data_IF_968269554227
#
_entry.id   IF_968269554227
#
_cell.length_a   1.000
_cell.length_b   1.000
_cell.length_c   1.000
_cell.angle_alpha   90.00
_cell.angle_beta   90.00
_cell.angle_gamma   90.00
#
_symmetry.space_group_name_H-M   'P 1'
#
loop_
_entity.id
_entity.type
_entity.pdbx_description
1 polymer ?
#
# COMPACT_ATOMS: atom_id res chain seq x y z
N UNK A 1 -3.90 -10.04 26.82
CA UNK A 1 -4.07 -9.13 28.23
C UNK A 1 -4.56 -7.97 27.59
N UNK A 2 -5.93 -7.85 28.52
CA UNK A 2 -6.51 -6.82 28.37
C UNK A 2 -5.82 -5.52 28.94
N UNK A 3 -5.35 -4.96 28.32
CA UNK A 3 -4.82 -3.73 29.04
C UNK A 3 -6.08 -2.97 29.87
N UNK A 4 -5.87 -2.59 31.11
CA UNK A 4 -7.03 -1.96 31.66
C UNK A 4 -7.00 -0.86 31.21
N UNK A 5 -7.84 0.06 31.79
CA UNK A 5 -8.68 1.66 31.82
C UNK A 5 -7.02 2.28 32.30
N UNK A 6 -7.08 1.99 34.20
CA UNK A 6 -5.77 2.31 35.27
C UNK A 6 -4.36 2.73 33.98
N UNK A 7 -4.15 1.44 33.38
CA UNK A 7 -3.01 1.40 32.65
C UNK A 7 -3.19 2.47 32.02
N UNK A 8 -3.46 2.58 30.66
CA UNK A 8 -3.93 4.01 29.99
C UNK A 8 -4.14 5.01 30.26
N UNK A 9 -4.76 5.47 31.97
CA UNK A 9 -4.34 6.37 32.87
C UNK A 9 -3.29 6.79 32.91
N UNK A 10 -2.57 6.13 33.43
CA UNK A 10 -1.25 5.88 33.85
C UNK A 10 -0.22 6.74 33.35
N UNK A 11 -0.58 6.10 32.09
CA UNK A 11 0.19 6.39 30.92
C UNK A 11 0.16 7.82 30.49
N UNK A 12 -1.31 8.22 30.23
CA UNK A 12 -1.60 9.61 29.85
C UNK A 12 -1.40 11.06 31.11
N UNK A 13 -1.19 10.14 32.59
CA UNK A 13 -0.69 11.21 33.49
C UNK A 13 1.04 11.66 32.83
N UNK A 14 1.52 11.00 32.10
CA UNK A 14 3.24 11.52 32.04
C UNK A 14 2.82 12.56 30.59
N UNK A 15 4.13 12.86 30.90
CA UNK A 15 4.41 13.95 29.81
C UNK A 15 3.49 13.92 27.82
N UNK A 16 2.66 15.47 28.09
CA UNK A 16 2.15 15.34 26.57
C UNK A 16 3.27 15.48 25.17
N UNK A 17 4.21 14.98 25.47
CA UNK A 17 5.11 14.72 24.45
C UNK A 17 5.31 13.08 23.77
N UNK A 18 4.54 12.27 24.53
CA UNK A 18 4.84 11.05 24.58
C UNK A 18 4.51 10.30 23.78
N UNK A 19 3.54 10.86 22.93
CA UNK A 19 2.91 10.35 21.25
C UNK A 19 3.86 10.08 20.53
N UNK A 20 5.37 10.86 20.32
CA UNK A 20 6.32 11.53 19.42
C UNK A 20 7.27 9.90 19.69
N UNK A 21 6.75 8.92 20.48
CA UNK A 21 7.75 7.78 20.41
C UNK A 21 6.75 6.76 19.18
N UNK A 22 5.85 7.35 19.05
CA UNK A 22 4.61 6.67 18.18
C UNK A 22 4.93 6.69 16.72
N UNK A 23 5.15 7.84 16.56
CA UNK A 23 5.43 8.47 15.16
C UNK A 23 7.08 7.89 14.61
N UNK A 24 8.13 7.76 15.45
CA UNK A 24 8.80 6.91 14.92
C UNK A 24 8.74 5.47 15.04
N UNK A 25 8.15 4.65 15.84
CA UNK A 25 7.70 3.37 15.87
C UNK A 25 6.77 3.26 14.02
N UNK A 26 5.78 4.01 13.85
CA UNK A 26 5.28 3.60 12.61
C UNK A 26 5.36 4.50 11.80
N UNK A 27 6.27 5.45 11.66
CA UNK A 27 6.66 6.50 10.79
C UNK A 27 7.31 5.25 8.79
N UNK A 28 7.30 4.26 9.18
CA UNK A 28 7.37 3.37 8.15
C UNK A 28 6.55 2.76 7.54
N UNK A 29 5.39 2.90 8.65
CA UNK A 29 4.18 2.20 8.21
C UNK A 29 3.34 4.05 7.38
N UNK A 30 3.81 4.97 8.22
CA UNK A 30 3.23 6.16 7.29
C UNK A 30 3.85 6.19 5.81
N UNK A 31 4.71 5.75 6.01
CA UNK A 31 5.85 6.37 4.32
C UNK A 31 5.18 5.34 3.36
N UNK A 32 5.25 4.31 3.99
CA UNK A 32 4.47 3.41 2.88
C UNK A 32 3.28 4.12 2.25
N UNK A 33 2.32 4.47 3.29
CA UNK A 33 0.99 4.82 2.65
C UNK A 33 1.24 6.31 1.86
N UNK A 34 2.09 7.27 2.25
CA UNK A 34 2.20 8.29 1.36
C UNK A 34 3.13 7.71 -0.06
N UNK A 35 4.44 6.96 0.15
CA UNK A 35 4.75 6.59 -1.01
C UNK A 35 3.81 5.63 -2.13
N UNK A 36 3.26 5.13 -1.31
CA UNK A 36 1.75 4.44 -2.42
C UNK A 36 1.03 5.34 -3.24
N UNK A 37 0.32 6.34 -2.32
CA UNK A 37 -0.25 7.14 -2.71
C UNK A 37 0.36 8.32 -3.87
N UNK A 38 1.68 8.21 -3.62
CA UNK A 38 2.24 9.37 -4.67
C UNK A 38 2.40 8.47 -6.15
N UNK A 39 2.60 7.08 -5.74
CA UNK A 39 2.84 6.38 -7.08
C UNK A 39 1.91 6.25 -8.00
N UNK A 40 0.74 5.92 -7.14
CA UNK A 40 -0.85 5.64 -7.70
C UNK A 40 -0.77 7.58 -8.40
N UNK A 41 -0.72 9.10 -7.61
CA UNK A 41 -1.12 9.92 -8.76
C UNK A 41 -0.61 10.15 -9.34
N UNK A 42 1.15 9.85 -9.19
CA UNK A 42 2.41 10.99 -9.94
C UNK A 42 2.21 11.07 -11.25
N UNK A 43 1.52 10.06 -12.13
CA UNK A 43 1.20 9.50 -13.23
C UNK A 43 0.51 11.18 -13.66
N UNK A 44 -0.65 11.18 -13.09
CA UNK A 44 -1.70 12.34 -13.32
C UNK A 44 -0.97 13.54 -13.22
N UNK A 45 -0.43 14.06 -12.42
CA UNK A 45 -0.07 15.33 -12.15
C UNK A 45 0.97 15.82 -12.89
N UNK A 46 1.83 14.61 -13.44
CA UNK A 46 3.13 14.32 -14.19
C UNK A 46 2.33 15.01 -15.56
N UNK A 47 0.94 14.20 -16.12
CA UNK A 47 0.59 14.86 -17.15
C UNK A 47 -0.08 16.19 -17.29
N UNK A 48 -0.42 16.64 -15.98
CA UNK A 48 -1.71 17.59 -16.01
C UNK A 48 -0.50 19.21 -16.26
N UNK A 49 1.17 18.79 -15.73
CA UNK A 49 2.40 19.85 -15.88
C UNK A 49 2.98 19.53 -17.45
N UNK A 50 2.62 18.29 -18.22
CA UNK A 50 3.23 18.01 -19.58
C UNK A 50 2.59 18.45 -20.73
N UNK A 51 2.66 17.92 -21.86
CA UNK A 51 2.57 18.83 -23.14
C UNK A 51 0.47 18.93 -23.63
N UNK A 52 -0.04 17.92 -22.44
CA UNK A 52 -1.61 17.69 -22.64
C UNK A 52 -2.36 18.10 -21.77
N UNK A 53 -1.72 19.20 -20.71
CA UNK A 53 -2.18 19.72 -19.81
C UNK A 53 -2.67 21.02 -20.07
N UNK A 54 -3.71 21.24 -19.60
CA UNK A 54 -4.38 22.57 -19.58
C UNK A 54 -4.81 23.43 -18.18
N UNK A 55 -4.26 24.37 -18.35
CA UNK A 55 -4.48 25.17 -17.48
C UNK A 55 -6.31 25.96 -17.22
N UNK A 56 -6.77 25.17 -16.04
CA UNK A 56 -8.22 25.97 -16.09
C UNK A 56 -8.56 26.86 -15.32
N UNK A 57 -7.90 27.33 -14.24
CA UNK A 57 -7.91 28.36 -13.59
C UNK A 57 -6.91 28.85 -12.72
N UNK A 58 -6.20 29.94 -12.20
CA UNK A 58 -5.20 29.81 -11.54
C UNK A 58 -4.17 28.54 -11.44
N UNK A 59 -4.02 27.66 -9.91
CA UNK A 59 -3.20 26.65 -9.85
C UNK A 59 -3.85 25.58 -10.45
N UNK A 60 -4.94 25.06 -10.57
CA UNK A 60 -5.76 24.01 -11.25
C UNK A 60 -5.72 23.94 -12.75
N UNK A 61 -4.95 22.61 -12.83
CA UNK A 61 -4.30 22.00 -14.00
C UNK A 61 -5.17 20.77 -14.42
N UNK A 62 -5.64 20.42 -15.56
CA UNK A 62 -6.27 19.06 -15.43
C UNK A 62 -5.34 18.39 -17.19
N UNK A 63 -6.06 17.46 -17.72
CA UNK A 63 -5.63 17.00 -18.95
C UNK A 63 -7.29 15.68 -19.11
N UNK A 64 -7.95 16.39 -19.51
CA UNK A 64 -9.49 15.99 -19.69
C UNK A 64 -9.07 14.72 -20.69
N UNK A 65 -8.43 14.91 -21.54
CA UNK A 65 -8.23 13.47 -22.56
C UNK A 65 -7.74 12.10 -21.58
N UNK A 66 -7.04 12.36 -20.89
CA UNK A 66 -5.97 11.61 -20.03
C UNK A 66 -6.98 10.93 -18.60
N UNK A 67 -7.81 12.57 -17.79
CA UNK A 67 -8.24 12.18 -16.81
C UNK A 67 -9.26 11.32 -16.56
N UNK A 68 -10.68 11.75 -17.87
CA UNK A 68 -11.42 11.31 -17.55
C UNK A 68 -11.49 9.32 -18.09
N UNK A 69 -10.13 8.48 -19.07
CA UNK A 69 -9.88 7.38 -19.37
C UNK A 69 -9.22 6.92 -17.71
N UNK A 70 -8.28 7.67 -17.25
CA UNK A 70 -8.17 7.35 -15.83
C UNK A 70 -8.66 6.73 -14.52
N UNK A 71 -9.90 7.98 -14.45
CA UNK A 71 -10.75 7.50 -13.63
C UNK A 71 -11.79 6.48 -13.67
N UNK A 72 -12.14 6.69 -15.07
CA UNK A 72 -12.94 5.04 -15.80
C UNK A 72 -11.94 3.71 -15.66
N UNK A 73 -10.75 3.30 -15.97
CA UNK A 73 -9.85 2.22 -15.50
C UNK A 73 -9.73 2.36 -13.94
N UNK A 74 -9.72 3.36 -13.42
CA UNK A 74 -9.49 3.03 -11.88
C UNK A 74 -10.73 2.49 -11.10
N UNK A 75 -11.89 2.77 -12.08
CA UNK A 75 -13.46 2.18 -11.60
C UNK A 75 -13.35 0.33 -11.42
N UNK A 76 -12.17 -0.37 -12.53
CA UNK A 76 -12.26 -1.53 -12.53
C UNK A 76 -11.77 -2.45 -11.24
N UNK A 77 -10.85 -1.27 -10.39
CA UNK A 77 -10.18 -1.90 -9.25
C UNK A 77 -10.96 -2.15 -8.01
N UNK A 78 -12.65 -1.74 -7.93
CA UNK A 78 -13.09 -1.69 -6.83
C UNK A 78 -13.74 -3.05 -6.63
N UNK A 79 -13.88 -3.76 -7.51
CA UNK A 79 -14.46 -5.21 -7.62
C UNK A 79 -13.43 -6.07 -6.40
N UNK A 80 -11.46 -5.82 -6.95
CA UNK A 80 -10.72 -6.39 -6.09
C UNK A 80 -10.47 -5.90 -5.25
N UNK A 81 -11.08 -4.83 -4.66
CA UNK A 81 -10.57 -3.71 -3.33
C UNK A 81 -11.84 -4.64 -2.54
N UNK A 82 -12.81 -4.86 -2.64
CA UNK A 82 -14.23 -5.41 -1.84
C UNK A 82 -13.52 -6.77 -1.37
N UNK A 83 -13.40 -7.49 -2.86
CA UNK A 83 -12.77 -8.88 -2.61
C UNK A 83 -11.88 -8.68 -1.73
N UNK A 84 -11.16 -8.13 -1.89
CA UNK A 84 -9.32 -8.40 -0.72
C UNK A 84 -9.72 -8.19 0.53
N UNK A 85 -10.92 -7.10 0.87
CA UNK A 85 -11.08 -6.78 2.21
C UNK A 85 -12.07 -8.07 2.78
N UNK A 86 -12.84 -8.78 2.37
CA UNK A 86 -13.48 -9.99 2.63
C UNK A 86 -12.89 -11.08 2.43
N UNK A 87 -11.98 -11.11 1.50
CA UNK A 87 -11.09 -12.50 1.39
C UNK A 87 -10.33 -12.83 2.72
N UNK A 88 -9.08 -11.68 3.37
CA UNK A 88 -8.50 -11.39 4.37
C UNK A 88 -9.75 -11.52 5.62
N UNK A 89 -10.30 -10.94 6.06
CA UNK A 89 -11.30 -10.87 6.97
C UNK A 89 -11.22 -11.89 7.43
N UNK A 90 -12.29 -12.93 6.52
CA UNK A 90 -13.23 -13.83 6.78
C UNK A 90 -12.26 -15.34 6.16
N UNK A 91 -11.26 -15.16 5.17
CA UNK A 91 -10.64 -16.70 5.19
C UNK A 91 -8.86 -16.52 5.44
N UNK A 92 -8.06 -15.44 5.66
CA UNK A 92 -6.69 -15.15 5.91
C UNK A 92 -6.81 -15.17 7.63
N UNK A 93 -7.18 -14.05 7.88
CA UNK A 93 -7.44 -13.79 9.16
C UNK A 93 -8.01 -14.76 10.54
N UNK A 94 -8.57 -15.24 10.56
CA UNK A 94 -8.77 -16.77 11.33
C UNK A 94 -7.60 -17.27 11.62
N UNK A 95 -6.69 -18.07 10.36
CA UNK A 95 -5.70 -18.50 10.36
C UNK A 95 -4.54 -17.83 10.80
N UNK A 96 -4.33 -16.63 10.57
CA UNK A 96 -3.24 -15.53 10.82
C UNK A 96 -3.56 -15.60 12.88
N UNK A 97 -5.19 -15.44 12.78
CA UNK A 97 -4.48 -15.84 14.70
C UNK A 97 -4.59 -16.81 15.22
N UNK A 98 -5.31 -18.03 14.93
CA UNK A 98 -4.29 -19.16 14.91
C UNK A 98 -3.03 -19.51 15.37
N UNK A 99 -2.27 -19.39 14.37
CA UNK A 99 -1.31 -19.27 14.10
C UNK A 99 -0.44 -18.63 15.36
N UNK A 100 -0.51 -17.21 15.14
CA UNK A 100 0.31 -16.50 16.32
C UNK A 100 -0.37 -16.47 17.47
N UNK A 101 -1.86 -17.37 18.08
CA UNK A 101 -1.61 -17.59 19.55
C UNK A 101 -1.07 -19.28 19.66
N UNK A 102 -1.13 -19.74 18.74
CA UNK A 102 -0.39 -20.89 19.04
C UNK A 102 1.37 -20.61 19.75
N UNK A 103 1.69 -19.69 18.81
CA UNK A 103 3.33 -19.21 18.75
C UNK A 103 3.45 -18.29 20.38
N UNK A 104 2.53 -17.65 20.51
CA UNK A 104 2.65 -16.68 21.78
C UNK A 104 2.45 -17.29 23.35
N UNK A 105 1.31 -18.67 22.81
CA UNK A 105 0.88 -19.21 24.23
C UNK A 105 1.71 -20.65 23.96
N UNK A 106 2.60 -21.07 23.96
CA UNK A 106 3.58 -21.93 23.88
C UNK A 106 3.02 -23.35 23.19
N UNK A 107 2.46 -23.42 22.17
CA UNK A 107 2.10 -24.31 21.77
C UNK A 107 3.52 -25.27 21.09
N UNK A 108 3.13 -26.38 21.07
CA UNK A 108 3.97 -27.59 20.59
C UNK A 108 4.36 -26.93 19.14
N UNK A 109 5.73 -27.46 18.42
CA UNK A 109 6.13 -27.20 17.50
C UNK A 109 5.64 -27.80 15.85
N UNK A 110 4.99 -28.98 16.31
CA UNK A 110 4.36 -29.61 15.25
C UNK A 110 3.30 -29.06 14.92
N UNK A 111 2.88 -28.50 16.06
CA UNK A 111 1.14 -27.72 15.93
C UNK A 111 1.73 -26.61 15.14
N UNK A 112 2.58 -25.49 15.58
CA UNK A 112 3.03 -24.16 15.28
C UNK A 112 2.86 -24.02 13.68
N UNK A 113 3.82 -25.82 13.12
CA UNK A 113 3.93 -25.99 11.88
C UNK A 113 3.14 -25.96 10.83
N UNK A 114 2.08 -26.87 11.33
CA UNK A 114 1.05 -27.22 10.83
C UNK A 114 0.07 -25.81 10.54
N UNK A 115 -0.21 -25.25 11.53
CA UNK A 115 -1.22 -23.85 11.56
C UNK A 115 -0.51 -22.95 10.24
N UNK A 116 1.09 -22.47 10.45
CA UNK A 116 1.51 -22.21 9.67
C UNK A 116 2.02 -22.26 8.42
N UNK A 117 1.69 -23.91 7.93
CA UNK A 117 1.48 -24.11 6.69
C UNK A 117 0.17 -24.43 5.77
N UNK A 118 -1.05 -24.25 7.03
CA UNK A 118 -2.60 -24.23 6.58
C UNK A 118 -2.85 -22.81 6.45
N UNK A 119 -2.17 -21.95 7.16
CA UNK A 119 -2.02 -20.09 6.84
C UNK A 119 -1.64 -19.75 5.77
N UNK A 120 -0.84 -20.25 5.28
CA UNK A 120 0.48 -19.95 3.99
C UNK A 120 -0.42 -20.62 3.01
N UNK A 121 -1.16 -21.60 3.02
CA UNK A 121 -1.67 -22.49 1.45
C UNK A 121 -3.11 -21.16 1.47
N UNK A 122 -3.33 -21.46 2.63
CA UNK A 122 -4.85 -20.23 2.45
C UNK A 122 -4.34 -18.95 1.41
N UNK A 123 -3.76 -18.27 2.30
CA UNK A 123 -2.75 -16.85 2.25
C UNK A 123 -2.38 -16.95 0.39
N UNK A 124 -1.59 -17.82 0.22
CA UNK A 124 -1.43 -18.60 -1.40
C UNK A 124 -2.76 -18.26 -2.37
N UNK A 125 -3.93 -19.45 -1.81
CA UNK A 125 -4.64 -19.52 -2.61
C UNK A 125 -5.53 -18.60 -2.97
N UNK A 126 -5.76 -17.37 -1.95
CA UNK A 126 -6.82 -16.12 -1.41
C UNK A 126 -5.90 -15.52 -2.96
N UNK A 127 -4.43 -14.89 -2.87
CA UNK A 127 -4.31 -14.61 -3.54
C UNK A 127 -4.26 -15.13 -4.81
N UNK A 128 -4.09 -15.56 -5.32
CA UNK A 128 -3.89 -16.61 -6.86
C UNK A 128 -5.67 -16.13 -6.81
N UNK A 129 -6.55 -16.22 -6.20
CA UNK A 129 -8.09 -15.74 -6.90
C UNK A 129 -8.14 -14.35 -6.93
N UNK A 130 -7.74 -13.71 -5.95
CA UNK A 130 -7.64 -12.14 -6.13
C UNK A 130 -7.14 -11.71 -7.36
N UNK A 131 -6.08 -12.29 -7.58
CA UNK A 131 -4.87 -11.84 -9.26
C UNK A 131 -6.00 -12.67 -10.43
N UNK A 132 -6.78 -13.70 -10.17
CA UNK A 132 -7.42 -14.21 -11.13
C UNK A 132 -9.09 -13.18 -11.33
N UNK A 133 -9.41 -13.16 -10.47
CA UNK A 133 -10.67 -12.51 -10.80
C UNK A 133 -9.97 -10.81 -11.12
N UNK A 134 -8.89 -10.33 -10.80
CA UNK A 134 -8.76 -8.97 -11.48
C UNK A 134 -8.46 -9.09 -12.77
N UNK A 135 -7.95 -10.14 -13.30
CA UNK A 135 -7.54 -10.37 -14.39
C UNK A 135 -9.08 -10.44 -15.51
N UNK A 136 -9.68 -11.54 -14.65
CA UNK A 136 -11.09 -11.10 -15.70
C UNK A 136 -11.73 -9.88 -15.48
N UNK A 137 -11.86 -9.16 -14.38
CA UNK A 137 -12.48 -8.04 -14.23
C UNK A 137 -11.85 -6.79 -15.36
N UNK A 138 -10.36 -6.87 -15.79
CA UNK A 138 -9.78 -6.03 -16.69
C UNK A 138 -10.27 -6.58 -17.59
N UNK A 139 -10.32 -7.60 -18.48
CA UNK A 139 -10.25 -8.44 -19.62
C UNK A 139 -11.92 -7.92 -19.83
N UNK A 140 -13.00 -8.09 -18.99
CA UNK A 140 -13.62 -7.92 -19.32
C UNK A 140 -14.66 -6.32 -19.21
N UNK A 141 -13.65 -5.40 -18.79
CA UNK A 141 -14.03 -3.94 -18.69
C UNK A 141 -13.42 -3.46 -20.21
N UNK A 142 -12.10 -3.82 -20.30
CA UNK A 142 -11.58 -3.54 -21.76
C UNK A 142 -12.20 -4.22 -22.89
N UNK A 143 -13.14 -5.37 -22.91
CA UNK A 143 -13.88 -5.94 -23.80
C UNK A 143 -15.09 -5.27 -23.70
N UNK A 144 -15.76 -4.70 -22.90
CA UNK A 144 -17.01 -3.91 -22.84
C UNK A 144 -16.38 -2.72 -23.19
N UNK A 145 -15.59 -1.67 -23.16
CA UNK A 145 -15.18 -0.95 -23.51
C UNK A 145 -15.85 0.38 -24.57
N UNK A 146 -15.72 -0.43 -25.87
CA UNK A 146 -16.42 -0.44 -27.18
C UNK A 146 -17.98 -0.16 -27.10
N UNK A 147 -18.57 -1.05 -26.67
CA UNK A 147 -20.11 -1.00 -26.29
C UNK A 147 -20.02 0.18 -25.43
N UNK A 148 -19.72 0.94 -24.26
CA UNK A 148 -20.25 1.51 -23.15
C UNK A 148 -19.81 2.81 -23.82
N UNK A 149 -18.81 3.23 -24.33
CA UNK A 149 -18.25 4.08 -24.44
C UNK A 149 -18.68 5.05 -25.99
N UNK A 150 -19.57 3.91 -27.12
CA UNK A 150 -20.08 4.17 -27.67
C UNK A 150 -21.78 4.86 -27.53
N UNK A 151 -22.05 4.23 -26.26
CA UNK A 151 -23.64 4.66 -25.79
C UNK A 151 -23.11 6.10 -24.79
N UNK A 152 -22.37 5.74 -24.21
CA UNK A 152 -21.53 7.33 -23.16
C UNK A 152 -21.48 8.79 -24.17
N UNK A 153 -22.20 10.14 -24.49
CA UNK A 153 -21.23 10.82 -25.35
C UNK A 153 -20.17 12.03 -24.01
N UNK A 154 -19.23 10.86 -24.28
CA UNK A 154 -18.27 11.41 -23.24
C UNK A 154 -16.86 11.93 -25.04
N UNK A 155 -17.37 11.80 -25.76
CA UNK A 155 -16.29 12.54 -26.85
C UNK A 155 -14.58 11.75 -26.99
N UNK A 156 -15.22 10.33 -26.35
CA UNK A 156 -13.64 9.70 -26.67
C UNK A 156 -12.91 9.50 -27.78
N UNK A 157 -11.86 9.43 -28.43
CA UNK A 157 -10.42 9.11 -29.68
C UNK A 157 -9.87 8.20 -29.16
N UNK A 158 -9.35 7.66 -30.52
CA UNK A 158 -8.21 6.56 -30.59
C UNK A 158 -7.34 6.92 -29.46
N UNK A 159 -7.35 8.62 -28.75
CA UNK A 159 -6.10 8.27 -27.89
C UNK A 159 -6.59 8.04 -26.44
N UNK A 160 -7.41 8.51 -26.20
CA UNK A 160 -8.11 7.79 -25.03
C UNK A 160 -8.72 6.97 -24.99
N UNK A 161 -8.70 5.66 -25.77
CA UNK A 161 -9.29 4.08 -25.77
C UNK A 161 -7.72 3.67 -25.48
N UNK A 162 -6.90 3.83 -26.09
CA UNK A 162 -5.57 3.97 -25.94
C UNK A 162 -5.07 4.14 -24.31
N UNK A 163 -5.31 5.52 -24.14
CA UNK A 163 -5.24 5.14 -22.30
C UNK A 163 -5.95 4.33 -21.77
N UNK A 164 -7.36 4.34 -22.20
CA UNK A 164 -8.28 3.87 -21.31
C UNK A 164 -7.89 1.86 -20.85
N UNK A 165 -7.36 1.43 -22.23
CA UNK A 165 -6.49 0.15 -22.02
C UNK A 165 -5.70 -0.42 -20.98
N UNK A 166 -4.73 0.31 -21.91
CA UNK A 166 -3.56 0.62 -20.50
C UNK A 166 -2.92 1.02 -19.65
N UNK A 167 -4.35 2.15 -19.22
CA UNK A 167 -4.17 2.43 -17.18
C UNK A 167 -5.08 0.86 -16.74
N UNK A 168 -6.15 0.63 -17.67
CA UNK A 168 -6.93 -0.64 -16.86
C UNK A 168 -6.01 -1.86 -16.65
N UNK A 169 -5.15 -2.27 -17.63
CA UNK A 169 -4.15 -2.99 -17.16
C UNK A 169 -3.00 -2.51 -15.92
N UNK A 170 -2.58 -1.15 -16.15
CA UNK A 170 -1.70 -0.76 -14.69
C UNK A 170 -2.21 -0.71 -13.56
N UNK A 171 -4.05 0.01 -13.40
CA UNK A 171 -4.37 -0.12 -12.62
C UNK A 171 -4.75 -1.54 -11.57
N UNK A 172 -5.24 -2.60 -12.80
CA UNK A 172 -5.25 -4.30 -12.38
C UNK A 172 -4.04 -4.64 -12.01
N UNK A 173 -2.69 -4.08 -11.84
CA UNK A 173 -1.20 -4.64 -11.50
C UNK A 173 -1.39 -3.74 -10.09
N UNK A 174 -1.54 -2.92 -10.03
CA UNK A 174 -1.54 -2.14 -8.83
C UNK A 174 -2.72 -2.83 -7.88
N UNK A 175 -3.76 -3.02 -7.95
CA UNK A 175 -4.62 -3.39 -7.40
C UNK A 175 -3.99 -4.63 -6.82
N UNK A 176 -3.80 -5.84 -7.00
CA UNK A 176 -2.84 -7.07 -6.72
C UNK A 176 -1.75 -6.79 -6.50
N UNK A 177 -0.68 -5.50 -7.01
CA UNK A 177 0.38 -5.40 -5.85
C UNK A 177 0.76 -5.26 -4.76
N UNK A 178 -0.29 -3.62 -4.64
CA UNK A 178 -1.27 -3.32 -3.35
C UNK A 178 -1.51 -4.07 -2.02
N UNK A 179 -2.34 -5.43 -3.23
CA UNK A 179 -2.80 -6.72 -1.81
C UNK A 179 -1.89 -7.45 -1.58
N UNK A 180 -1.10 -7.20 -2.46
CA UNK A 180 0.25 -8.30 -1.57
C UNK A 180 0.79 -7.35 -0.29
N UNK A 181 0.86 -5.77 -0.68
CA UNK A 181 1.56 -4.87 0.52
C UNK A 181 0.69 -4.96 1.45
N UNK A 182 -0.28 -4.55 1.39
CA UNK A 182 -1.40 -5.10 2.48
C UNK A 182 -0.96 -6.05 3.66
N UNK A 183 -0.67 -7.08 2.54
CA UNK A 183 -0.44 -8.53 3.27
C UNK A 183 0.68 -8.65 4.25
N UNK A 184 2.09 -7.88 3.13
CA UNK A 184 3.48 -7.28 4.33
C UNK A 184 2.46 -6.15 5.34
N UNK A 185 2.14 -5.94 5.57
CA UNK A 185 1.44 -4.94 6.39
C UNK A 185 0.80 -5.70 7.86
N UNK A 186 0.07 -6.43 7.02
CA UNK A 186 -0.14 -7.79 8.30
C UNK A 186 0.65 -8.52 9.05
N UNK A 187 1.94 -8.24 8.33
CA UNK A 187 2.95 -9.53 9.09
C UNK A 187 3.92 -8.63 9.77
N UNK A 188 3.61 -7.23 9.65
CA UNK A 188 4.08 -6.20 9.90
C UNK A 188 5.88 -6.23 9.50
N UNK A 189 5.61 -6.43 8.17
CA UNK A 189 7.11 -6.18 7.87
C UNK A 189 6.79 -5.06 7.08
N UNK A 190 6.98 -3.67 8.20
CA UNK A 190 6.68 -2.55 7.76
C UNK A 190 8.10 -1.84 6.80
N UNK A 191 9.49 -2.42 7.01
CA UNK A 191 10.45 -2.36 6.27
C UNK A 191 10.50 -2.78 4.49
N UNK A 192 9.91 -4.12 4.47
CA UNK A 192 9.71 -4.36 3.37
C UNK A 192 8.69 -4.07 2.76
N UNK A 193 7.42 -3.49 3.32
CA UNK A 193 5.97 -3.07 2.89
C UNK A 193 6.86 -1.22 2.16
N UNK A 194 7.77 -0.22 3.29
CA UNK A 194 8.36 0.50 2.91
C UNK A 194 8.84 0.50 1.38
N UNK A 195 9.70 -0.66 1.38
CA UNK A 195 10.68 -0.93 0.09
C UNK A 195 9.89 -0.96 -0.79
N UNK A 196 9.17 -1.83 -0.98
CA UNK A 196 8.41 -2.03 -2.08
C UNK A 196 7.17 -0.73 -2.47
N UNK A 197 6.79 0.27 -1.79
CA UNK A 197 5.98 1.34 -2.06
C UNK A 197 7.03 2.56 -2.82
N UNK A 198 8.15 2.20 -2.57
CA UNK A 198 9.47 3.40 -2.58
C UNK A 198 9.45 2.99 -4.01
N UNK A 199 9.82 1.97 -4.55
CA UNK A 199 9.92 1.45 -5.40
C UNK A 199 8.71 1.54 -6.77
N UNK A 200 7.66 1.53 -6.12
CA UNK A 200 6.62 1.93 -6.67
C UNK A 200 6.59 3.48 -7.21
N UNK A 201 6.55 4.00 -6.13
CA UNK A 201 6.78 5.47 -6.31
C UNK A 201 7.57 6.04 -7.44
N UNK A 202 8.70 6.14 -6.84
CA UNK A 202 9.99 5.90 -7.50
C UNK A 202 9.87 5.82 -8.99
N UNK A 203 9.75 4.19 -9.80
CA UNK A 203 9.28 4.00 -10.75
C UNK A 203 8.15 4.32 -11.69
N UNK A 204 7.04 4.58 -11.16
CA UNK A 204 5.70 5.61 -11.13
C UNK A 204 6.02 6.42 -11.60
N UNK A 205 6.88 7.39 -10.85
CA UNK A 205 6.71 8.83 -11.19
C UNK A 205 8.16 8.92 -12.13
N UNK A 206 9.24 8.17 -11.93
CA UNK A 206 10.62 8.53 -13.22
C UNK A 206 9.81 8.14 -14.67
N UNK A 207 9.31 7.04 -14.72
CA UNK A 207 9.09 6.52 -15.75
C UNK A 207 7.68 7.46 -16.65
N UNK A 208 7.25 7.68 -16.02
CA UNK A 208 5.67 8.82 -16.59
C UNK A 208 6.44 9.91 -17.05
N UNK A 209 7.54 10.74 -15.95
CA UNK A 209 8.28 12.08 -16.28
C UNK A 209 9.14 12.01 -17.52
N UNK A 210 9.74 10.32 -17.99
CA UNK A 210 10.19 9.97 -19.18
C UNK A 210 9.64 9.62 -20.40
N UNK A 211 8.26 9.16 -20.08
CA UNK A 211 7.11 9.15 -21.19
C UNK A 211 7.00 10.51 -22.03
N UNK A 212 6.84 11.04 -21.35
CA UNK A 212 6.31 12.53 -21.50
C UNK A 212 7.29 13.38 -22.37
N UNK A 213 8.51 12.50 -22.64
CA UNK A 213 9.44 13.20 -23.61
C UNK A 213 9.04 12.11 -25.24
N UNK A 214 8.43 11.42 -25.24
CA UNK A 214 7.70 10.32 -25.89
C UNK A 214 6.37 11.41 -26.77
N UNK A 215 6.10 10.62 -27.75
CA UNK A 215 4.43 10.87 -28.29
C UNK A 215 3.49 10.59 -27.15
N UNK A 216 2.68 11.80 -27.47
CA UNK A 216 1.42 11.23 -25.92
C UNK A 216 1.08 10.15 -26.11
N UNK A 217 0.83 9.32 -26.85
CA UNK A 217 0.72 7.79 -27.13
C UNK A 217 1.26 7.05 -25.88
N UNK A 218 1.95 7.58 -25.53
CA UNK A 218 2.95 6.70 -24.82
C UNK A 218 2.84 6.71 -22.81
N UNK A 219 1.39 7.75 -22.72
CA UNK A 219 1.61 8.58 -21.52
C UNK A 219 1.65 7.58 -20.34
N UNK A 220 0.31 6.60 -20.82
CA UNK A 220 -0.14 6.06 -19.29
C UNK A 220 1.11 4.05 -19.55
N UNK A 221 1.95 4.26 -20.13
CA UNK A 221 3.24 2.96 -20.02
C UNK A 221 3.82 3.23 -18.34
N UNK A 222 4.21 4.34 -18.56
CA UNK A 222 5.09 4.95 -17.13
C UNK A 222 3.96 4.35 -15.93
N UNK A 223 2.80 4.27 -15.61
CA UNK A 223 2.04 3.83 -14.58
C UNK A 223 1.87 2.39 -14.53
N UNK A 224 1.74 1.62 -15.86
CA UNK A 224 1.94 0.47 -16.11
C UNK A 224 3.10 -0.07 -15.32
N UNK A 225 4.00 0.15 -16.13
CA UNK A 225 5.66 -0.49 -15.61
C UNK A 225 5.78 0.01 -14.13
N UNK A 226 5.28 1.04 -13.54
CA UNK A 226 5.38 1.70 -12.55
C UNK A 226 4.64 0.40 -11.24
N UNK A 227 3.55 0.31 -11.53
CA UNK A 227 2.36 -0.83 -11.15
C UNK A 227 2.91 -2.30 -11.58
N UNK A 228 3.71 -2.60 -12.23
CA UNK A 228 4.52 -3.95 -12.59
C UNK A 228 5.76 -4.15 -11.46
N UNK A 229 6.31 -3.14 -11.34
CA UNK A 229 7.13 -2.98 -10.32
C UNK A 229 7.38 -2.76 -8.78
N UNK A 230 5.68 -2.61 -8.18
CA UNK A 230 5.00 -2.53 -7.35
C UNK A 230 4.73 -3.76 -7.07
N UNK A 231 4.21 -4.79 -8.03
CA UNK A 231 3.55 -6.23 -8.10
C UNK A 231 4.97 -6.84 -7.70
N UNK A 232 5.74 -6.82 -8.62
CA UNK A 232 6.84 -7.64 -8.48
C UNK A 232 7.77 -7.39 -7.28
N UNK A 233 8.02 -6.63 -6.64
CA UNK A 233 8.99 -5.91 -5.36
C UNK A 233 7.97 -6.65 -4.33
N UNK A 234 6.62 -6.62 -4.14
CA UNK A 234 6.34 -6.90 -3.28
C UNK A 234 6.02 -8.51 -3.10
N UNK A 235 5.61 -9.06 -4.44
CA UNK A 235 5.54 -10.24 -4.41
C UNK A 235 6.68 -11.05 -3.87
N UNK A 236 7.83 -10.57 -4.59
CA UNK A 236 9.40 -11.35 -4.05
C UNK A 236 9.82 -10.67 -2.63
N UNK A 237 9.10 -9.94 -1.81
CA UNK A 237 9.44 -9.60 -0.24
C UNK A 237 8.51 -10.72 0.36
N UNK A 238 6.83 -10.71 -0.23
CA UNK A 238 6.61 -12.04 0.69
C UNK A 238 6.71 -12.99 0.29
N UNK A 239 7.61 -13.51 -1.00
CA UNK A 239 8.33 -15.35 -0.82
C UNK A 239 9.21 -15.01 -0.09
N UNK A 240 10.10 -14.00 0.08
CA UNK A 240 11.23 -14.34 1.36
C UNK A 240 11.06 -13.73 2.46
N UNK A 241 9.66 -13.41 2.63
CA UNK A 241 9.36 -13.09 4.24
C UNK A 241 8.45 -14.69 4.68
N UNK A 242 7.79 -14.84 3.68
CA UNK A 242 6.91 -16.34 4.02
C UNK A 242 7.86 -17.50 4.10
N UNK A 243 9.03 -17.93 3.34
CA UNK A 243 10.37 -18.95 3.21
C UNK A 243 11.22 -18.87 4.66
N UNK A 244 10.55 -18.19 5.38
CA UNK A 244 11.69 -17.51 6.75
C UNK A 244 10.54 -16.93 7.89
N UNK A 245 9.17 -17.22 7.73
CA UNK A 245 8.36 -16.92 8.69
C UNK A 245 8.62 -17.23 10.24
N UNK A 246 8.73 -18.53 10.88
CA UNK A 246 9.38 -18.41 12.41
C UNK A 246 10.24 -17.75 12.76
N UNK A 247 11.60 -17.42 11.63
CA UNK A 247 12.47 -16.80 12.18
C UNK A 247 12.32 -14.81 12.22
N UNK A 248 11.41 -15.05 10.88
CA UNK A 248 11.01 -13.32 11.01
C UNK A 248 9.96 -12.90 12.09
N UNK A 249 9.12 -13.76 12.74
CA UNK A 249 8.25 -13.73 13.72
C UNK A 249 8.82 -13.54 15.36
N UNK A 250 10.29 -14.33 15.21
CA UNK A 250 10.84 -14.41 16.87
C UNK A 250 11.93 -13.26 16.33
N UNK A 251 12.29 -12.60 15.23
CA UNK A 251 13.25 -11.23 15.61
C UNK A 251 12.68 -10.14 15.69
N UNK A 252 10.94 -10.07 15.36
CA UNK A 252 10.18 -9.06 15.74
C UNK A 252 9.73 -8.97 17.39
N UNK A 253 10.02 -9.96 17.71
CA UNK A 253 9.01 -9.70 18.93
C UNK A 253 9.89 -8.70 20.41
N UNK A 254 9.46 -8.44 21.17
CA UNK A 254 10.12 -6.98 21.83
C UNK A 254 11.32 -7.64 22.73
N UNK A 255 11.33 -8.56 23.20
CA UNK A 255 12.33 -9.21 24.00
C UNK A 255 13.83 -8.97 22.80
N UNK A 256 13.66 -9.06 22.03
CA UNK A 256 15.01 -8.95 21.21
C UNK A 256 15.66 -7.67 21.04
N UNK A 257 14.22 -6.58 20.42
CA UNK A 257 14.35 -5.83 20.02
C UNK A 257 15.09 -4.38 21.12
N UNK A 258 16.07 -3.96 21.22
CA UNK A 258 16.50 -2.62 22.11
C UNK A 258 15.78 -1.41 21.42
N UNK A 259 14.52 -0.96 22.08
CA UNK A 259 14.06 0.28 21.48
C UNK A 259 15.01 1.61 20.97
N UNK A 260 15.96 1.63 19.85
CA UNK A 260 16.41 2.77 19.98
C UNK A 260 15.76 4.48 19.85
N UNK A 261 16.02 4.86 20.53
CA UNK A 261 15.18 6.32 20.51
C UNK A 261 15.42 6.70 19.00
N UNK A 262 14.37 6.98 18.50
CA UNK A 262 14.38 7.59 16.90
C UNK A 262 14.43 9.32 16.96
N UNK A 263 14.08 10.03 16.30
CA UNK A 263 14.78 11.43 15.81
C UNK A 263 13.28 11.78 16.96
N UNK A 264 11.66 11.41 16.84
CA UNK A 264 11.24 12.46 17.38
C UNK A 264 11.19 11.77 18.90
N UNK A 265 10.76 10.27 19.15
CA UNK A 265 11.80 10.13 20.50
C UNK A 265 12.99 11.05 21.20
N UNK A 266 13.58 11.54 20.57
CA UNK A 266 14.98 12.53 21.07
C UNK A 266 13.92 13.86 21.14
N UNK A 267 13.23 14.21 20.09
CA UNK A 267 12.54 15.70 20.32
C UNK A 267 11.85 15.73 21.27
N UNK A 268 10.92 14.17 21.69
CA UNK A 268 9.67 14.22 23.03
C UNK A 268 10.51 14.28 24.02
N UNK A 269 11.84 13.95 24.10
CA UNK A 269 12.76 14.09 25.53
C UNK A 269 13.12 15.38 25.63
N UNK A 270 13.56 15.54 25.11
CA UNK A 270 13.89 16.99 24.51
C UNK A 270 12.75 18.41 25.30
N UNK A 271 11.55 18.45 24.51
CA UNK A 271 10.68 19.26 24.77
C UNK A 271 9.68 18.75 26.49
N UNK A 272 10.17 17.58 26.89
CA UNK A 272 9.72 17.18 28.20
C UNK A 272 10.84 18.27 29.26
N UNK A 273 12.11 18.12 29.46
CA UNK A 273 12.87 18.54 29.73
C UNK A 273 12.63 19.60 29.76
N UNK A 274 12.09 20.84 28.83
CA UNK A 274 12.02 22.22 28.66
C UNK A 274 10.90 22.76 29.27
N UNK A 275 9.83 21.78 29.60
CA UNK A 275 8.43 22.06 30.00
C UNK A 275 8.73 21.98 31.71
N UNK A 276 9.48 20.98 32.22
CA UNK A 276 9.77 20.49 33.59
C UNK A 276 10.62 21.72 34.07
N UNK A 277 11.92 22.70 33.09
CA UNK A 277 12.28 23.32 34.07
C UNK A 277 11.50 24.63 34.02
N UNK A 278 10.92 25.10 33.07
CA UNK A 278 10.12 25.98 32.89
C UNK A 278 9.14 26.25 34.51
N UNK A 279 8.29 24.82 34.76
CA UNK A 279 7.44 24.87 35.69
C UNK A 279 8.32 24.79 37.59
N UNK A 280 9.48 24.51 37.45
CA UNK A 280 10.25 24.63 38.67
C UNK A 280 10.78 26.44 38.41
N UNK A 281 10.90 27.03 37.63
CA UNK A 281 11.03 28.32 37.39
C UNK A 281 10.02 29.14 37.95
N UNK A 282 8.70 28.78 37.85
CA UNK A 282 6.99 29.26 38.11
C UNK A 282 6.76 29.04 39.13
#
# INVERSE_FOLDING_TARGET
GRVSASTIREYWQGSPWLFLRWVDRFLPLALTGLCTDIGLFAHLVLVWLGPIGVQVKGLFYGAPYYDVPALLAFLSILVTTVNFVVSVEVQFYPRYRTYYSLFNDGGVVGDITAAGEEMLAVLNRELFYTALKQLFTTAGVISLEALVMGYLPLGFNDLMHGYFRTLCVGYGLYAVGNTVLLILLYFTDYKGALGAALSFAGAAAGLTALSLRFDPAYYGFGFLAGAAVLFLTALLRLDRFTRNLPYCILGQQPVVAEEKAGAFTRLGLFLERHSLQKKEEA
#
